data_IF_075809341250
#
_entry.id   IF_075809341250
#
_cell.length_a   1.000
_cell.length_b   1.000
_cell.length_c   1.000
_cell.angle_alpha   90.00
_cell.angle_beta   90.00
_cell.angle_gamma   90.00
#
_symmetry.space_group_name_H-M   'P 1'
#
loop_
_entity.id
_entity.type
_entity.pdbx_description
1 polymer ?
#
# COMPACT_ATOMS: atom_id res chain seq x y z
N UNK A 1 -5.35 5.91 -20.39
CA UNK A 1 -6.65 7.66 -19.94
C UNK A 1 -7.43 6.69 -19.31
N UNK A 2 -8.51 5.74 -19.96
CA UNK A 2 -9.84 5.42 -18.55
C UNK A 2 -8.57 4.98 -17.23
N UNK A 3 -8.07 4.17 -17.12
CA UNK A 3 -6.83 3.90 -15.73
C UNK A 3 -6.24 5.12 -15.48
N UNK A 4 -5.76 5.94 -15.99
CA UNK A 4 -5.19 6.96 -15.18
C UNK A 4 -6.00 8.49 -14.31
N UNK A 5 -7.19 8.17 -14.52
CA UNK A 5 -8.40 9.15 -14.09
C UNK A 5 -8.65 8.21 -12.43
N UNK A 6 -8.82 7.52 -12.65
CA UNK A 6 -9.19 6.25 -11.47
C UNK A 6 -7.69 6.48 -10.60
N UNK A 7 -6.66 5.65 -11.11
CA UNK A 7 -5.67 6.02 -10.18
C UNK A 7 -5.60 7.75 -9.61
N UNK A 8 -5.02 8.76 -10.18
CA UNK A 8 -5.41 9.68 -9.94
C UNK A 8 -6.49 10.01 -8.41
N UNK A 9 -7.84 10.05 -8.35
CA UNK A 9 -9.02 9.42 -7.48
C UNK A 9 -8.64 8.95 -6.32
N UNK A 10 -7.99 7.97 -6.68
CA UNK A 10 -7.69 7.41 -5.34
C UNK A 10 -6.46 8.17 -4.66
N UNK A 11 -5.46 8.28 -5.38
CA UNK A 11 -4.20 8.93 -4.76
C UNK A 11 -5.10 10.30 -4.09
N UNK A 12 -5.48 10.95 -4.53
CA UNK A 12 -6.61 12.36 -3.87
C UNK A 12 -7.27 11.97 -2.63
N UNK A 13 -8.27 10.31 -2.63
CA UNK A 13 -8.56 10.55 -1.52
C UNK A 13 -7.40 10.17 -0.28
N UNK A 14 -6.47 9.46 -0.41
CA UNK A 14 -5.43 9.30 0.68
C UNK A 14 -5.13 10.68 0.78
N UNK A 15 -4.86 11.29 0.18
CA UNK A 15 -4.26 13.23 0.92
C UNK A 15 -5.11 14.28 0.78
N UNK A 16 -6.22 13.63 1.01
CA UNK A 16 -7.46 14.65 1.14
C UNK A 16 -7.67 15.88 2.12
N UNK A 17 -6.59 15.34 3.19
CA UNK A 17 -6.00 16.74 3.68
C UNK A 17 -5.13 17.75 3.21
N UNK A 18 -4.45 17.74 2.04
CA UNK A 18 -3.04 17.97 1.41
C UNK A 18 -4.51 18.55 0.37
N UNK A 19 -3.56 20.15 -0.21
CA UNK A 19 -3.83 20.88 -1.25
C UNK A 19 -3.03 20.44 -2.52
N UNK A 20 -2.89 19.14 -3.29
CA UNK A 20 -1.51 18.80 -3.53
C UNK A 20 -2.39 18.11 -5.13
N UNK A 21 -1.89 18.33 -5.84
CA UNK A 21 -2.08 17.94 -7.29
C UNK A 21 -1.88 16.32 -8.00
N UNK A 22 -2.89 15.63 -7.39
CA UNK A 22 -2.66 14.02 -7.56
C UNK A 22 -2.34 13.63 -8.48
N UNK A 23 -1.95 14.41 -9.50
CA UNK A 23 -1.07 13.88 -11.03
C UNK A 23 0.56 14.04 -10.66
N UNK A 24 0.72 15.16 -9.79
CA UNK A 24 1.81 15.20 -9.63
C UNK A 24 2.66 14.22 -8.70
N UNK A 25 1.48 13.52 -7.72
CA UNK A 25 1.86 12.58 -7.22
C UNK A 25 1.87 11.02 -7.29
N UNK A 26 1.00 11.09 -8.85
CA UNK A 26 1.58 10.15 -9.85
C UNK A 26 2.60 10.22 -10.47
N UNK A 27 3.16 11.30 -11.04
CA UNK A 27 4.04 11.44 -11.53
C UNK A 27 5.84 10.89 -10.81
N UNK A 28 5.83 11.39 -9.74
CA UNK A 28 6.90 11.45 -8.42
C UNK A 28 7.05 10.02 -7.95
N UNK A 29 5.52 8.60 -8.03
CA UNK A 29 5.40 7.57 -7.59
C UNK A 29 6.09 6.74 -9.11
N UNK A 30 6.24 7.29 -10.33
CA UNK A 30 6.45 6.47 -11.47
C UNK A 30 7.69 6.73 -11.77
N UNK A 31 8.32 7.83 -10.95
CA UNK A 31 9.82 8.24 -11.30
C UNK A 31 9.84 9.01 -12.29
N UNK A 32 8.71 10.11 -12.92
CA UNK A 32 8.50 10.70 -14.09
C UNK A 32 8.85 12.00 -13.83
N UNK A 33 8.93 12.65 -12.56
CA UNK A 33 9.48 14.00 -11.77
C UNK A 33 10.40 13.50 -10.87
N UNK A 34 11.07 14.32 -10.50
CA UNK A 34 11.83 14.30 -9.08
C UNK A 34 11.23 14.50 -7.96
N UNK A 35 11.19 13.87 -6.74
CA UNK A 35 10.09 14.08 -5.23
C UNK A 35 11.07 15.62 -5.45
N UNK A 36 9.51 16.30 -4.42
CA UNK A 36 9.71 17.54 -3.95
C UNK A 36 10.04 16.98 -2.33
N UNK A 37 10.69 17.75 -1.79
CA UNK A 37 11.38 17.64 0.02
C UNK A 37 10.41 16.95 0.46
N UNK A 38 8.62 17.56 0.62
CA UNK A 38 7.77 17.40 1.18
C UNK A 38 7.32 16.01 0.85
N UNK A 39 7.41 15.37 -0.21
CA UNK A 39 6.87 14.09 -1.27
C UNK A 39 8.03 13.54 -1.71
N UNK A 40 8.13 12.63 -0.95
CA UNK A 40 9.54 11.21 -1.56
C UNK A 40 8.44 10.31 -2.06
N UNK A 41 8.99 9.33 -2.94
CA UNK A 41 8.04 8.23 -3.53
C UNK A 41 7.82 6.98 -2.29
N UNK A 42 8.51 6.87 -1.05
CA UNK A 42 8.50 6.38 0.12
C UNK A 42 7.67 6.81 0.66
N UNK A 43 7.35 8.15 0.88
CA UNK A 43 6.31 8.82 2.07
C UNK A 43 4.96 8.56 1.71
N UNK A 44 5.26 8.60 -0.25
CA UNK A 44 3.54 8.94 -0.75
C UNK A 44 3.18 6.81 -0.90
N UNK A 45 4.18 6.63 -1.17
CA UNK A 45 3.72 5.20 -0.93
C UNK A 45 3.77 4.04 0.45
N UNK A 46 3.75 5.28 1.32
CA UNK A 46 3.65 4.54 2.66
C UNK A 46 1.99 4.86 3.04
N UNK A 47 1.69 6.53 2.75
CA UNK A 47 0.43 6.64 2.79
C UNK A 47 -0.48 5.79 2.33
N UNK A 48 -0.15 5.50 0.77
CA UNK A 48 -1.37 4.64 0.03
C UNK A 48 -1.12 3.20 0.99
N UNK A 49 -0.34 2.90 1.30
CA UNK A 49 -0.30 1.51 2.10
C UNK A 49 -0.86 1.48 2.78
N UNK A 50 -1.12 2.58 3.99
CA UNK A 50 -1.56 2.77 5.51
C UNK A 50 -3.25 3.33 5.05
N UNK A 51 -3.74 3.90 3.97
CA UNK A 51 -5.12 4.05 3.83
C UNK A 51 -5.88 3.00 2.83
N UNK A 52 -5.28 2.48 1.81
CA UNK A 52 -6.14 1.91 0.74
C UNK A 52 -5.51 0.36 0.93
N UNK A 53 -6.75 -0.50 0.54
CA UNK A 53 -6.20 -1.58 0.38
C UNK A 53 -5.61 -2.55 -0.54
N UNK A 54 -5.16 -3.27 0.00
CA UNK A 54 -3.90 -4.44 -1.22
C UNK A 54 -4.80 -4.53 -2.50
N UNK A 55 -5.98 -4.80 -2.44
CA UNK A 55 -6.28 -4.79 -3.97
C UNK A 55 -6.58 -3.72 -4.89
N UNK A 56 -6.60 -1.94 -4.45
CA UNK A 56 -6.47 -0.61 -4.85
C UNK A 56 -5.02 -0.62 -4.81
N UNK A 57 -4.34 -1.14 -4.10
CA UNK A 57 -2.84 -1.13 -4.34
C UNK A 57 -2.38 -1.75 -5.29
N UNK A 58 -2.98 -3.26 -5.73
CA UNK A 58 -2.56 -3.87 -6.60
C UNK A 58 -2.92 -3.38 -7.77
N UNK A 59 -4.38 -2.82 -7.47
CA UNK A 59 -4.94 -2.28 -9.33
C UNK A 59 -4.25 -1.10 -9.65
N UNK A 60 -3.77 -0.03 -8.55
CA UNK A 60 -2.96 0.86 -9.05
C UNK A 60 -1.64 0.65 -9.70
N UNK A 61 -0.89 -0.14 -9.47
CA UNK A 61 0.70 0.14 -9.36
C UNK A 61 0.93 -1.61 -10.11
N UNK A 62 0.29 -2.63 -10.26
CA UNK A 62 0.94 -4.07 -10.56
C UNK A 62 1.25 -4.80 -9.67
N UNK A 63 1.59 -5.90 -9.83
CA UNK A 63 3.03 -6.34 -9.12
C UNK A 63 4.10 -6.33 -8.94
N UNK A 64 4.47 -6.32 -10.22
CA UNK A 64 5.49 -5.90 -10.98
C UNK A 64 6.31 -4.82 -9.82
N UNK A 65 5.53 -3.46 -9.78
CA UNK A 65 6.19 -2.50 -9.60
C UNK A 65 5.99 -2.74 -8.03
N UNK A 66 4.90 -3.51 -7.44
CA UNK A 66 4.96 -3.43 -6.11
C UNK A 66 6.00 -4.18 -5.65
N UNK A 67 6.86 -5.32 -6.20
CA UNK A 67 7.34 -6.41 -6.19
C UNK A 67 8.95 -5.38 -5.99
N UNK A 68 9.25 -4.15 -6.47
CA UNK A 68 10.32 -3.54 -6.16
C UNK A 68 10.29 -2.43 -5.21
N UNK A 69 8.98 -1.89 -5.28
CA UNK A 69 8.78 -0.76 -4.21
C UNK A 69 8.41 -1.11 -3.02
N UNK A 70 7.88 -2.42 -2.29
CA UNK A 70 7.57 -2.71 -1.38
C UNK A 70 8.87 -3.44 -1.03
N UNK A 71 9.78 -2.75 -0.20
CA UNK A 71 11.48 -3.28 0.10
C UNK A 71 10.85 -3.37 1.88
N UNK A 72 12.03 -4.07 2.27
CA UNK A 72 12.06 -4.10 3.76
C UNK A 72 12.13 -2.57 4.53
N UNK A 73 12.96 -2.19 3.64
CA UNK A 73 13.08 -0.37 4.61
C UNK A 73 11.68 0.56 4.49
N UNK A 74 10.61 0.05 3.51
CA UNK A 74 9.65 0.23 3.50
C UNK A 74 8.72 0.25 4.43
N UNK A 75 8.88 -1.27 4.62
CA UNK A 75 7.88 -1.96 5.75
C UNK A 75 8.23 -1.88 7.17
N UNK A 76 9.57 -1.84 7.15
CA UNK A 76 9.67 -1.00 8.41
C UNK A 76 9.11 0.46 9.04
N UNK A 77 9.34 1.29 8.03
CA UNK A 77 8.78 2.35 8.42
C UNK A 77 6.64 3.03 8.45
N UNK A 78 6.47 1.45 8.29
CA UNK A 78 5.04 1.50 8.64
C UNK A 78 4.75 1.44 10.52
N UNK A 79 3.76 2.98 10.65
CA UNK A 79 3.91 2.89 12.28
C UNK A 79 2.44 1.46 12.70
N UNK A 80 1.56 1.24 11.91
CA UNK A 80 1.06 -0.12 12.21
C UNK A 80 1.53 -0.83 12.40
N UNK A 81 1.33 -1.56 13.97
CA UNK A 81 2.11 -3.14 13.65
C UNK A 81 1.76 -3.81 13.22
N UNK A 82 0.16 -4.23 13.30
CA UNK A 82 -0.17 -5.11 12.42
C UNK A 82 -0.37 -5.18 10.85
N UNK A 83 -0.39 -3.75 10.31
CA UNK A 83 -0.36 -3.67 8.90
C UNK A 83 0.89 -3.98 8.71
N UNK A 84 1.79 -3.52 9.08
CA UNK A 84 3.31 -3.80 9.58
C UNK A 84 3.49 -5.62 8.55
N UNK A 85 3.39 -6.16 9.80
CA UNK A 85 3.36 -7.36 9.72
C UNK A 85 2.55 -7.94 8.35
N UNK A 86 1.77 -7.59 7.82
CA UNK A 86 0.56 -7.96 6.97
C UNK A 86 1.81 -7.83 5.62
N UNK A 87 2.47 -6.47 5.55
CA UNK A 87 3.09 -6.27 4.43
C UNK A 87 4.20 -7.01 4.31
N UNK A 88 5.01 -7.33 5.76
CA UNK A 88 6.10 -8.00 5.60
C UNK A 88 6.29 -9.55 4.92
N UNK A 89 4.28 -9.97 5.56
CA UNK A 89 4.29 -11.13 4.94
C UNK A 89 3.74 -11.07 3.23
N UNK A 90 3.63 -9.78 2.67
CA UNK A 90 3.07 -9.68 1.34
C UNK A 90 4.31 -9.42 0.84
N UNK A 91 5.39 -8.82 1.20
CA UNK A 91 6.88 -8.75 0.76
C UNK A 91 7.55 -9.66 0.57
N UNK A 92 7.71 -10.76 1.60
CA UNK A 92 8.40 -12.34 1.61
C UNK A 92 7.35 -13.34 0.15
N UNK A 93 5.89 -13.49 -0.11
CA UNK A 93 5.28 -13.58 -1.05
C UNK A 93 6.01 -12.85 -2.73
N UNK A 94 6.07 -12.20 -2.49
CA UNK A 94 6.43 -11.26 -3.72
C UNK A 94 7.66 -11.32 -4.11
N UNK A 95 8.55 -11.54 -3.16
CA UNK A 95 9.77 -12.11 -3.29
C UNK A 95 10.00 -13.94 -3.47
N UNK A 96 9.13 -14.30 -3.22
CA UNK A 96 9.15 -15.86 -3.27
C UNK A 96 9.78 -16.44 -1.78
N UNK A 97 9.96 -15.62 -0.49
CA UNK A 97 11.78 -16.19 0.62
C UNK A 97 10.43 -17.31 1.61
N UNK A 98 11.16 -17.86 1.72
CA UNK A 98 9.97 -19.10 2.96
C UNK A 98 9.68 -18.18 3.65
N UNK A 99 8.11 -19.04 3.69
CA UNK A 99 6.97 -17.93 5.12
C UNK A 99 7.20 -19.20 6.11
N UNK A 100 7.76 -19.15 7.08
CA UNK A 100 6.92 -20.00 8.17
C UNK A 100 5.52 -20.35 8.79
N UNK A 101 4.74 -21.44 7.91
CA UNK A 101 3.51 -21.62 8.47
C UNK A 101 2.98 -21.66 10.08
N UNK A 102 4.06 -21.88 10.99
CA UNK A 102 3.72 -22.13 12.28
C UNK A 102 3.44 -20.75 13.21
N UNK A 103 4.30 -19.80 12.58
CA UNK A 103 3.64 -18.17 13.13
C UNK A 103 1.99 -17.77 13.00
N UNK A 104 2.01 -18.06 11.63
CA UNK A 104 0.67 -17.76 11.25
C UNK A 104 -1.00 -17.94 11.47
N UNK A 105 -0.71 -19.38 11.83
CA UNK A 105 -1.88 -19.72 12.40
C UNK A 105 -3.25 -19.40 13.64
N UNK A 106 -2.42 -19.11 14.42
CA UNK A 106 -3.26 -18.68 15.80
C UNK A 106 -3.88 -17.23 15.70
N UNK A 107 -2.98 -17.01 15.92
CA UNK A 107 -3.19 -14.92 16.25
C UNK A 107 -3.46 -14.39 15.00
N UNK A 108 -2.79 -14.44 14.25
CA UNK A 108 -3.06 -13.17 12.91
C UNK A 108 -3.87 -13.47 12.03
N UNK A 109 -4.10 -15.01 11.89
CA UNK A 109 -5.33 -15.33 11.03
C UNK A 109 -7.12 -15.11 11.44
N UNK A 110 -7.08 -14.97 12.72
CA UNK A 110 -8.10 -14.61 13.24
C UNK A 110 -8.76 -13.18 13.13
N UNK A 111 -7.26 -12.49 13.18
CA UNK A 111 -7.24 -11.01 13.39
C UNK A 111 -7.34 -10.49 11.73
N UNK A 112 -7.06 -10.86 10.96
CA UNK A 112 -6.81 -10.63 9.47
C UNK A 112 -8.79 -11.17 9.07
N UNK A 113 -9.04 -12.30 9.16
CA UNK A 113 -10.65 -12.47 8.96
C UNK A 113 -11.60 -11.69 9.20
N UNK A 114 -10.93 -11.15 10.71
CA UNK A 114 -12.18 -10.15 11.30
C UNK A 114 -12.06 -8.72 10.87
N UNK A 115 -11.07 -8.52 10.43
CA UNK A 115 -10.27 -7.01 9.39
C UNK A 115 -10.97 -7.16 8.26
N UNK A 116 -10.86 -8.21 7.24
CA UNK A 116 -11.35 -8.38 5.90
C UNK A 116 -12.61 -8.59 6.62
N UNK A 117 -13.50 -9.13 7.06
CA UNK A 117 -15.26 -8.87 7.06
C UNK A 117 -15.62 -7.61 7.82
N UNK A 118 -14.94 -7.39 8.06
CA UNK A 118 -15.59 -5.82 8.99
C UNK A 118 -15.78 -4.88 7.88
N UNK A 119 -14.29 -4.76 6.82
CA UNK A 119 -14.89 -3.89 5.21
C UNK A 119 -16.09 -4.82 4.96
N UNK A 120 -16.71 -5.62 4.60
CA UNK A 120 -18.19 -6.48 4.05
C UNK A 120 -18.95 -5.95 4.70
N UNK A 121 -18.71 -5.21 6.31
CA UNK A 121 -20.09 -4.89 6.84
C UNK A 121 -20.49 -3.70 6.75
N UNK A 122 -19.35 -2.58 6.53
CA UNK A 122 -19.50 -1.30 6.40
C UNK A 122 -19.90 -0.74 4.67
N UNK A 123 -19.66 -1.15 3.87
CA UNK A 123 -19.89 -0.47 2.67
C UNK A 123 -21.52 -0.28 2.28
N UNK A 124 -21.82 1.02 2.03
CA UNK A 124 -23.04 1.38 1.66
C UNK A 124 -22.84 0.62 0.37
#
# INVERSE_FOLDING_TARGET
MKNEESSYKKIKDAFWDYNIDPEKLYLILHDKIPPDGMFTKAKILLRLIEVLSWYEIIDLFGKEYLKQNITKELVDKIRNPILRDRYEFIRKVLHNEAISTSGWSDKNRDRLKSSILSHWRNSP
#
